data_IF_007453099151
#
_entry.id   IF_007453099151
#
_cell.length_a   1.000
_cell.length_b   1.000
_cell.length_c   1.000
_cell.angle_alpha   90.00
_cell.angle_beta   90.00
_cell.angle_gamma   90.00
#
_symmetry.space_group_name_H-M   'P 1'
#
loop_
_entity.id
_entity.type
_entity.pdbx_description
1 polymer ?
#
# COMPACT_ATOMS: atom_id res chain seq x y z
N UNK A 1 14.58 -8.20 20.06
CA UNK A 1 13.58 -7.08 19.68
C UNK A 1 13.73 -5.69 20.49
N UNK A 2 12.91 -5.08 19.86
CA UNK A 2 12.74 -3.63 20.64
C UNK A 2 12.09 -3.93 22.33
N UNK A 3 11.88 -3.39 22.77
CA UNK A 3 11.06 -3.41 24.21
C UNK A 3 9.87 -2.63 23.73
N UNK A 4 9.33 -3.01 23.59
CA UNK A 4 7.82 -2.55 23.77
C UNK A 4 7.24 -1.86 25.02
N UNK A 5 7.77 -2.53 26.11
CA UNK A 5 6.67 -1.72 27.40
C UNK A 5 7.40 -0.43 27.47
N UNK A 6 8.48 0.00 27.11
CA UNK A 6 9.27 1.12 27.35
C UNK A 6 8.61 2.26 25.61
N UNK A 7 8.14 3.49 26.15
CA UNK A 7 8.13 4.30 25.57
C UNK A 7 8.43 4.44 24.42
N UNK A 8 10.07 4.53 24.33
CA UNK A 8 11.28 4.85 23.58
C UNK A 8 11.27 3.97 22.14
N UNK A 9 10.06 2.95 21.98
CA UNK A 9 9.56 3.07 20.59
C UNK A 9 8.88 3.77 19.50
N UNK A 10 8.24 4.95 20.59
CA UNK A 10 7.43 5.04 19.78
C UNK A 10 8.15 6.44 18.85
N UNK A 11 7.48 6.75 17.86
CA UNK A 11 7.68 7.84 16.18
C UNK A 11 8.40 9.32 17.26
N UNK A 12 7.47 9.91 18.04
CA UNK A 12 8.04 11.10 18.67
C UNK A 12 9.38 11.12 20.05
N UNK A 13 9.36 9.69 20.41
CA UNK A 13 10.47 9.33 21.42
C UNK A 13 11.71 9.26 21.12
N UNK A 14 12.12 9.16 19.77
CA UNK A 14 12.98 8.30 19.17
C UNK A 14 14.56 9.70 19.07
N UNK A 15 15.58 9.44 19.25
CA UNK A 15 16.64 10.72 19.20
C UNK A 15 16.24 11.42 17.69
N UNK A 16 16.14 10.07 16.58
CA UNK A 16 16.11 10.74 15.44
C UNK A 16 14.93 11.24 14.80
N UNK A 17 13.37 10.77 15.55
CA UNK A 17 12.38 11.01 15.12
C UNK A 17 11.68 10.09 13.90
N UNK A 18 12.37 9.21 13.42
CA UNK A 18 12.02 8.27 12.34
C UNK A 18 11.69 7.13 13.14
N UNK A 19 10.32 6.51 12.68
CA UNK A 19 9.98 5.47 12.45
C UNK A 19 11.09 4.10 12.75
N UNK A 20 10.69 3.04 13.28
CA UNK A 20 11.89 1.78 13.07
C UNK A 20 11.78 1.50 12.33
N UNK A 21 12.75 1.02 11.52
CA UNK A 21 12.66 0.06 10.81
C UNK A 21 12.20 -1.22 10.91
N UNK A 22 11.38 -1.99 9.93
CA UNK A 22 11.03 -3.07 10.16
C UNK A 22 11.74 -4.14 10.46
N UNK A 23 12.72 -4.12 10.30
CA UNK A 23 13.61 -5.28 10.90
C UNK A 23 13.53 -6.46 11.60
N UNK A 24 13.09 -5.60 12.62
CA UNK A 24 13.04 -5.85 14.30
C UNK A 24 11.81 -7.34 14.07
N UNK A 25 10.74 -7.15 12.88
CA UNK A 25 9.90 -8.22 13.14
C UNK A 25 10.27 -9.50 12.44
N UNK A 26 9.46 -10.42 12.18
CA UNK A 26 9.47 -11.72 12.11
C UNK A 26 9.73 -11.51 10.04
N UNK A 27 10.57 -12.29 9.67
CA UNK A 27 10.25 -12.69 8.04
C UNK A 27 8.57 -13.63 7.86
N UNK A 28 8.21 -13.33 6.98
CA UNK A 28 7.15 -13.91 6.17
C UNK A 28 7.40 -15.50 6.01
N UNK A 29 6.44 -16.32 6.21
CA UNK A 29 7.14 -17.56 6.23
C UNK A 29 5.66 -18.16 4.90
N UNK A 30 4.44 -17.61 4.92
CA UNK A 30 3.50 -18.12 4.84
C UNK A 30 2.86 -16.76 4.06
N UNK A 31 1.87 -16.65 2.45
CA UNK A 31 1.41 -15.63 2.10
C UNK A 31 2.59 -14.04 1.48
N UNK A 32 2.13 -13.44 1.12
CA UNK A 32 3.39 -12.32 0.53
C UNK A 32 2.93 -10.80 1.48
N UNK A 33 3.85 -10.09 1.88
CA UNK A 33 3.40 -9.00 2.69
C UNK A 33 4.43 -8.02 2.14
N UNK A 34 4.36 -6.92 2.23
CA UNK A 34 5.53 -5.71 2.03
C UNK A 34 6.87 -5.87 2.42
N UNK A 35 8.12 -5.84 2.05
CA UNK A 35 8.97 -6.21 1.90
C UNK A 35 9.48 -7.68 2.67
N UNK A 36 8.39 -8.92 2.75
CA UNK A 36 7.99 -9.63 3.14
C UNK A 36 8.41 -9.88 4.72
N UNK A 37 8.14 -9.07 5.23
CA UNK A 37 8.34 -8.72 7.25
C UNK A 37 6.84 -8.43 7.15
N UNK A 38 6.44 -9.24 8.21
CA UNK A 38 4.45 -9.22 9.22
C UNK A 38 5.32 -9.60 10.14
N UNK A 39 3.56 -8.98 11.62
CA UNK A 39 3.54 -9.45 12.29
C UNK A 39 3.01 -10.88 12.97
N UNK A 40 2.77 -11.25 11.44
CA UNK A 40 2.32 -12.91 11.65
C UNK A 40 2.62 -13.77 10.30
N UNK A 41 3.87 -13.55 11.08
CA UNK A 41 4.46 -15.00 9.69
C UNK A 41 3.86 -15.79 9.34
N UNK A 42 2.70 -16.66 10.14
CA UNK A 42 2.80 -17.91 9.40
C UNK A 42 1.57 -17.50 9.18
N UNK A 43 0.95 -16.50 8.89
CA UNK A 43 -0.49 -16.01 8.31
C UNK A 43 -0.55 -15.74 6.76
N UNK A 44 -1.78 -16.10 6.07
CA UNK A 44 -2.17 -16.21 4.65
C UNK A 44 -3.16 -15.78 4.32
N UNK A 45 -3.71 -14.68 4.00
CA UNK A 45 -4.86 -14.40 4.10
C UNK A 45 -5.56 -15.17 3.05
N UNK A 46 -4.85 -15.53 1.94
CA UNK A 46 -5.49 -16.62 1.17
C UNK A 46 -6.22 -17.62 1.41
N UNK A 47 -5.64 -18.52 2.47
CA UNK A 47 -6.06 -19.39 3.13
C UNK A 47 -7.20 -19.68 4.09
N UNK A 48 -8.27 -18.28 3.49
CA UNK A 48 -9.09 -17.75 4.18
C UNK A 48 -10.50 -17.62 3.35
N UNK A 49 -9.61 -18.19 2.12
CA UNK A 49 -10.87 -17.91 0.42
C UNK A 49 -11.81 -18.56 0.16
N UNK A 50 -11.54 -20.15 0.83
CA UNK A 50 -13.11 -21.02 1.00
C UNK A 50 -13.89 -20.21 1.53
N UNK A 51 -13.82 -19.41 2.66
CA UNK A 51 -15.15 -19.14 3.85
C UNK A 51 -15.95 -17.60 3.25
N UNK A 52 -15.34 -17.10 1.92
CA UNK A 52 -15.89 -15.57 1.60
C UNK A 52 -17.24 -15.99 0.83
N UNK A 53 -17.62 -15.13 0.63
CA UNK A 53 -18.97 -14.90 -0.37
C UNK A 53 -17.75 -14.68 -1.74
N UNK A 54 -18.92 -15.39 -2.57
CA UNK A 54 -18.89 -14.67 -3.52
C UNK A 54 -18.03 -13.73 -4.63
N UNK A 55 -18.53 -12.42 -3.75
CA UNK A 55 -18.50 -11.05 -4.22
C UNK A 55 -17.16 -10.67 -3.35
N UNK A 56 -17.01 -11.16 -2.48
CA UNK A 56 -15.53 -10.73 -1.60
C UNK A 56 -14.07 -11.32 -2.69
N UNK A 57 -15.02 -12.74 -2.44
CA UNK A 57 -13.89 -13.58 -3.24
C UNK A 57 -13.26 -12.95 -4.76
N UNK A 58 -14.44 -12.45 -5.55
CA UNK A 58 -14.34 -11.96 -6.47
C UNK A 58 -13.14 -10.77 -6.86
N UNK A 59 -13.87 -9.52 -5.68
CA UNK A 59 -13.00 -8.42 -5.41
C UNK A 59 -11.62 -8.93 -5.29
N UNK A 60 -11.46 -9.51 -4.60
CA UNK A 60 -9.79 -9.81 -3.59
C UNK A 60 -9.05 -10.52 -4.56
N UNK A 61 -9.73 -11.86 -5.49
CA UNK A 61 -8.71 -12.44 -6.00
C UNK A 61 -8.29 -11.44 -7.33
N UNK A 62 -9.29 -10.78 -7.81
CA UNK A 62 -8.84 -9.60 -8.53
C UNK A 62 -7.85 -8.89 -8.42
N UNK A 63 -7.57 -7.87 -7.54
CA UNK A 63 -6.49 -7.56 -6.71
C UNK A 63 -4.77 -8.36 -7.27
N UNK A 64 -4.75 -9.30 -7.16
CA UNK A 64 -3.54 -9.97 -7.54
C UNK A 64 -3.48 -10.22 -8.41
N UNK A 65 -4.05 -9.94 -9.46
CA UNK A 65 -3.61 -9.79 -10.89
C UNK A 65 -2.57 -8.99 -11.19
N UNK A 66 -1.13 -9.35 -11.69
CA UNK A 66 -0.73 -8.04 -11.80
C UNK A 66 -0.72 -6.69 -12.53
N UNK A 67 -0.81 -5.69 -12.07
CA UNK A 67 -1.47 -4.28 -12.74
C UNK A 67 -0.95 -4.06 -13.84
N UNK A 68 -1.89 -3.42 -14.65
CA UNK A 68 -1.44 -2.49 -16.16
C UNK A 68 -0.38 -1.44 -15.70
N UNK A 69 0.10 -1.11 -16.55
CA UNK A 69 0.57 0.24 -17.11
C UNK A 69 0.03 1.39 -16.42
N UNK A 70 0.40 2.68 -16.10
CA UNK A 70 -0.21 3.98 -15.71
C UNK A 70 -0.98 4.57 -16.93
N UNK A 71 -1.83 4.78 -16.75
CA UNK A 71 -3.12 5.42 -18.16
C UNK A 71 -3.34 6.90 -17.64
N UNK A 72 -3.28 7.23 -17.09
CA UNK A 72 -3.59 8.56 -16.39
C UNK A 72 -2.34 9.60 -16.14
N UNK A 73 -0.97 9.15 -15.66
CA UNK A 73 0.38 9.77 -15.24
C UNK A 73 1.15 9.49 -16.55
N UNK A 74 1.83 10.40 -16.73
CA UNK A 74 2.68 10.63 -18.13
C UNK A 74 3.99 10.03 -17.50
N UNK A 75 4.97 9.79 -18.71
CA UNK A 75 6.43 8.96 -18.04
C UNK A 75 7.17 9.62 -17.39
N UNK A 76 7.12 11.26 -16.61
CA UNK A 76 7.70 12.05 -16.24
C UNK A 76 7.35 12.13 -14.99
N UNK A 77 6.13 12.02 -14.54
CA UNK A 77 5.68 12.33 -13.31
C UNK A 77 5.27 10.70 -12.66
N UNK A 78 5.36 9.40 -13.62
CA UNK A 78 5.57 8.15 -12.65
C UNK A 78 6.40 7.85 -11.54
N UNK A 79 7.68 8.63 -11.95
CA UNK A 79 8.75 8.65 -10.77
C UNK A 79 8.41 8.84 -9.56
N UNK A 80 7.69 9.96 -9.41
CA UNK A 80 7.24 10.87 -8.26
C UNK A 80 6.60 10.47 -7.54
N UNK A 81 5.26 9.99 -8.31
CA UNK A 81 4.25 9.08 -7.79
C UNK A 81 4.74 7.89 -6.85
N UNK A 82 5.65 6.93 -7.91
CA UNK A 82 5.94 5.85 -7.08
C UNK A 82 7.03 5.99 -6.37
N UNK A 83 7.79 6.99 -5.45
CA UNK A 83 8.59 7.65 -4.79
C UNK A 83 7.49 7.79 -3.36
N UNK A 84 6.80 9.04 -3.85
CA UNK A 84 6.06 9.17 -3.30
C UNK A 84 4.93 7.95 -2.41
N UNK A 85 4.26 7.64 -2.79
CA UNK A 85 3.60 6.13 -2.65
C UNK A 85 4.80 5.06 -1.82
N UNK A 86 5.78 4.78 -2.31
CA UNK A 86 6.75 3.99 -1.49
C UNK A 86 7.04 4.66 0.12
N UNK A 87 7.73 6.00 0.05
CA UNK A 87 7.64 6.58 0.92
C UNK A 87 6.51 6.46 2.08
N UNK A 88 5.54 7.04 1.91
CA UNK A 88 4.29 7.33 2.65
C UNK A 88 3.92 5.78 3.17
N UNK A 89 3.36 5.00 2.53
CA UNK A 89 3.52 3.52 2.73
C UNK A 89 4.69 2.59 3.73
N UNK A 90 5.72 2.70 3.83
CA UNK A 90 7.14 2.48 3.82
C UNK A 90 7.93 1.23 3.22
N UNK A 91 7.37 1.39 2.03
CA UNK A 91 7.85 0.60 1.30
C UNK A 91 9.40 0.47 0.59
N UNK A 92 10.47 0.16 1.18
CA UNK A 92 11.99 0.54 1.25
C UNK A 92 12.02 -1.00 -0.16
N UNK A 93 11.71 -2.09 0.04
CA UNK A 93 12.64 -3.08 -0.96
C UNK A 93 10.95 -3.52 -1.32
N UNK A 94 11.23 -4.81 -2.46
CA UNK A 94 10.55 -5.65 -2.35
C UNK A 94 10.00 -6.88 -2.14
N UNK A 95 8.89 -7.13 -2.02
CA UNK A 95 7.68 -7.01 -2.87
C UNK A 95 7.00 -6.05 -2.14
N UNK A 96 6.46 -4.76 -3.24
CA UNK A 96 5.59 -3.96 -2.81
C UNK A 96 4.37 -4.12 -3.33
N UNK A 97 3.58 -3.35 -2.47
CA UNK A 97 2.00 -3.14 -3.21
C UNK A 97 1.70 -2.29 -4.19
N UNK A 98 1.36 -2.28 -5.66
CA UNK A 98 1.29 -1.24 -6.25
C UNK A 98 0.27 -0.79 -6.14
N UNK A 99 0.44 0.36 -5.38
CA UNK A 99 -0.50 1.60 -4.98
C UNK A 99 -0.36 2.69 -6.02
N UNK A 100 0.75 2.88 -6.72
CA UNK A 100 1.08 3.60 -7.49
C UNK A 100 -0.40 3.53 -9.05
N UNK A 101 -0.33 2.66 -9.48
CA UNK A 101 -1.65 1.94 -10.36
C UNK A 101 -2.35 1.37 -10.11
N UNK A 102 -3.04 1.42 -8.26
CA UNK A 102 -4.29 1.90 -7.87
C UNK A 102 -4.54 3.43 -7.92
N UNK A 103 -4.28 4.21 -7.82
CA UNK A 103 -4.13 5.74 -7.53
C UNK A 103 -4.62 6.19 -9.14
N UNK A 104 -3.13 5.61 -9.95
CA UNK A 104 -3.41 6.10 -11.70
C UNK A 104 -4.86 5.61 -12.44
N UNK A 105 -5.44 3.95 -11.73
CA UNK A 105 -6.47 3.15 -12.22
C UNK A 105 -7.92 4.56 -12.05
N UNK A 106 -7.80 4.62 -10.53
CA UNK A 106 -8.73 5.18 -10.16
C UNK A 106 -8.89 6.92 -10.44
N UNK A 107 -8.11 7.64 -11.12
CA UNK A 107 -8.10 8.86 -11.71
C UNK A 107 -8.61 9.27 -13.08
N UNK A 108 -7.83 8.14 -13.94
CA UNK A 108 -8.07 7.38 -15.02
C UNK A 108 -9.64 7.45 -15.38
N UNK A 109 -10.26 6.41 -14.17
CA UNK A 109 -11.43 5.90 -14.67
C UNK A 109 -12.48 7.20 -13.94
N UNK A 110 -12.03 8.07 -13.72
CA UNK A 110 -12.48 8.94 -12.52
C UNK A 110 -13.56 9.11 -11.59
N UNK A 111 -12.85 7.90 -10.63
CA UNK A 111 -13.67 7.25 -9.63
C UNK A 111 -13.00 8.26 -8.45
N UNK A 112 -14.11 9.54 -8.08
CA UNK A 112 -13.58 9.78 -7.03
C UNK A 112 -14.26 9.79 -5.40
N UNK A 113 -13.13 9.93 -4.36
CA UNK A 113 -13.86 9.67 -3.26
C UNK A 113 -14.12 11.02 -2.73
N UNK A 114 -15.43 11.35 -2.48
CA UNK A 114 -15.65 12.58 -1.48
C UNK A 114 -16.55 13.43 -2.61
N UNK A 115 -16.41 14.62 -2.06
CA UNK A 115 -17.61 15.97 -2.62
C UNK A 115 -16.49 16.95 -3.33
N UNK A 116 -16.98 17.39 -4.36
CA UNK A 116 -15.95 18.63 -4.97
C UNK A 116 -16.99 19.60 -5.09
N UNK A 117 -16.49 20.56 -4.75
CA UNK A 117 -17.18 22.28 -5.38
C UNK A 117 -17.74 22.36 -6.70
N UNK A 118 -18.86 22.59 -6.81
CA UNK A 118 -19.31 22.91 -8.25
C UNK A 118 -18.75 23.82 -9.12
N UNK A 119 -17.62 24.70 -8.83
CA UNK A 119 -17.05 25.75 -9.29
C UNK A 119 -15.30 24.96 -9.62
N UNK A 120 -15.14 23.72 -8.89
CA UNK A 120 -13.73 23.18 -9.30
C UNK A 120 -13.66 22.37 -10.79
N UNK A 121 -12.75 22.71 -11.48
CA UNK A 121 -12.59 21.54 -12.20
C UNK A 121 -12.14 20.07 -12.12
N UNK A 122 -12.74 19.39 -13.13
CA UNK A 122 -12.18 18.12 -12.89
C UNK A 122 -10.76 17.56 -12.73
N UNK A 123 -10.27 16.68 -11.87
CA UNK A 123 -9.04 16.51 -12.15
C UNK A 123 -8.18 15.54 -13.21
N UNK A 124 -9.14 15.73 -13.97
CA UNK A 124 -8.70 15.35 -15.52
C UNK A 124 -8.49 16.46 -16.48
N UNK A 125 -8.72 18.32 -16.30
CA UNK A 125 -8.68 19.18 -16.53
C UNK A 125 -7.70 20.03 -16.40
N UNK A 126 -7.00 19.58 -15.33
CA UNK A 126 -5.89 20.10 -14.90
C UNK A 126 -4.45 19.79 -15.26
#
# INVERSE_FOLDING_TARGET
MPDLSRPDHLPHRRPDGRAADPSWLPRQRRGMTPQMIGRYPDFDVLDAVGTWDEATKKVVLARLEPPGPLRFFGADEEPTLRAFCDTVLGQDDEPRVPVAEAVDAKLADGQLDGYQYADMPDDRDT
#
